data_IF_635693751401
#
_entry.id   IF_635693751401
#
_cell.length_a   1.000
_cell.length_b   1.000
_cell.length_c   1.000
_cell.angle_alpha   90.00
_cell.angle_beta   90.00
_cell.angle_gamma   90.00
#
_symmetry.space_group_name_H-M   'P 1'
#
loop_
_entity.id
_entity.type
_entity.pdbx_description
1 polymer ?
#
# COMPACT_ATOMS: atom_id res chain seq x y z
N UNK A 1 -10.53 49.92 12.43
CA UNK A 1 -11.91 49.74 13.26
C UNK A 1 -12.77 50.43 13.05
N UNK A 2 -14.04 50.17 12.11
CA UNK A 2 -15.35 50.21 12.09
C UNK A 2 -16.23 48.70 11.59
N UNK A 3 -17.21 48.87 12.33
CA UNK A 3 -17.56 47.22 12.04
C UNK A 3 -18.60 47.26 10.62
N UNK A 4 -18.68 46.15 10.25
CA UNK A 4 -19.47 45.66 8.75
C UNK A 4 -19.89 44.33 9.28
N UNK A 5 -21.69 44.91 9.35
CA UNK A 5 -22.83 43.85 10.15
C UNK A 5 -22.61 42.69 9.03
N UNK A 6 -23.10 41.62 10.26
CA UNK A 6 -23.57 40.82 9.92
C UNK A 6 -24.85 40.80 8.61
N UNK A 7 -24.48 39.96 7.75
CA UNK A 7 -25.47 39.88 6.11
C UNK A 7 -25.71 37.97 6.76
N UNK A 8 -26.90 37.36 7.18
CA UNK A 8 -27.14 36.50 7.16
C UNK A 8 -28.62 36.63 6.24
N UNK A 9 -27.97 35.34 5.13
CA UNK A 9 -29.25 35.74 3.99
C UNK A 9 -29.14 34.18 3.32
N UNK A 10 -29.89 33.25 4.37
CA UNK A 10 -30.33 31.73 3.42
C UNK A 10 -30.34 31.75 2.09
N UNK A 11 -29.07 30.84 1.70
CA UNK A 11 -29.49 30.02 0.75
C UNK A 11 -30.29 28.86 0.85
N UNK A 12 -31.38 28.86 0.30
CA UNK A 12 -32.07 27.56 0.48
C UNK A 12 -31.25 26.15 -0.15
N UNK A 13 -31.55 25.14 0.97
CA UNK A 13 -32.03 23.70 0.33
C UNK A 13 -32.19 23.57 -0.87
N UNK A 14 -30.82 23.31 -1.86
CA UNK A 14 -31.15 22.27 -3.30
C UNK A 14 -30.56 21.08 -3.05
N UNK A 15 -31.67 20.17 -2.48
CA UNK A 15 -30.75 18.16 -2.84
C UNK A 15 -30.09 17.64 -1.77
N UNK A 16 -30.65 17.36 -0.22
CA UNK A 16 -30.67 16.06 -0.14
C UNK A 16 -30.55 15.22 -1.17
N UNK A 17 -29.89 14.22 -1.71
CA UNK A 17 -30.09 12.93 -1.62
C UNK A 17 -30.31 12.86 -0.44
N UNK A 18 -31.06 12.13 -0.24
CA UNK A 18 -31.45 11.20 1.08
C UNK A 18 -30.16 10.34 0.91
N UNK A 19 -29.25 10.24 1.95
CA UNK A 19 -27.98 8.90 1.98
C UNK A 19 -29.29 8.03 1.38
N UNK A 20 -29.27 7.60 0.35
CA UNK A 20 -29.94 6.39 0.18
C UNK A 20 -28.89 5.01 0.89
N UNK A 21 -29.73 4.94 2.35
CA UNK A 21 -29.24 3.84 3.53
C UNK A 21 -29.07 2.55 2.01
N UNK A 22 -27.33 2.54 1.96
CA UNK A 22 -26.89 1.42 0.83
C UNK A 22 -27.59 0.27 1.68
N UNK A 23 -28.89 -0.28 1.26
CA UNK A 23 -28.97 -1.58 1.86
C UNK A 23 -28.26 -2.75 2.13
N UNK A 24 -28.25 -3.68 3.49
CA UNK A 24 -27.45 -4.39 3.69
C UNK A 24 -27.30 -5.61 2.10
N UNK A 25 -25.86 -5.79 1.69
CA UNK A 25 -25.40 -6.18 0.65
C UNK A 25 -26.39 -7.45 0.50
N UNK A 26 -26.54 -7.56 -1.09
CA UNK A 26 -27.28 -8.91 -1.23
C UNK A 26 -26.71 -10.13 -0.73
N UNK A 27 -27.72 -11.06 -0.20
CA UNK A 27 -27.30 -12.17 0.20
C UNK A 27 -25.93 -13.24 -0.35
N UNK A 28 -26.75 -13.03 -1.69
CA UNK A 28 -25.30 -13.74 -2.80
C UNK A 28 -23.79 -13.22 -2.42
N UNK A 29 -24.09 -11.86 -2.37
CA UNK A 29 -22.46 -10.94 -2.37
C UNK A 29 -21.85 -11.45 -0.55
N UNK A 30 -22.87 -11.33 0.00
CA UNK A 30 -22.28 -11.89 1.40
C UNK A 30 -21.73 -13.27 1.84
N UNK A 31 -22.70 -14.14 0.74
CA UNK A 31 -22.20 -15.99 0.53
C UNK A 31 -21.20 -15.58 0.16
N UNK A 32 -20.70 -14.86 -0.82
CA UNK A 32 -19.42 -14.84 -1.44
C UNK A 32 -17.89 -14.70 -0.60
N UNK A 33 -18.35 -13.41 0.10
CA UNK A 33 -17.24 -12.39 0.83
C UNK A 33 -17.17 -13.73 2.23
N UNK A 34 -18.45 -14.24 2.83
CA UNK A 34 -18.15 -15.48 3.88
C UNK A 34 -17.44 -16.66 3.28
N UNK A 35 -17.54 -17.30 1.76
CA UNK A 35 -16.63 -18.31 1.24
C UNK A 35 -15.35 -17.57 1.10
N UNK A 36 -15.03 -16.92 0.91
CA UNK A 36 -13.59 -15.84 0.83
C UNK A 36 -13.09 -15.84 1.99
N UNK A 37 -13.29 -15.29 2.98
CA UNK A 37 -12.49 -15.18 4.20
C UNK A 37 -12.37 -16.43 4.86
N UNK A 38 -13.22 -17.70 4.97
CA UNK A 38 -13.15 -18.80 5.28
C UNK A 38 -12.30 -19.62 4.75
N UNK A 39 -12.04 -19.00 3.14
CA UNK A 39 -10.59 -19.67 2.18
C UNK A 39 -9.73 -18.96 2.67
N UNK A 40 -10.04 -17.75 2.97
CA UNK A 40 -8.31 -17.30 3.22
C UNK A 40 -8.15 -17.25 4.85
N UNK A 41 -8.76 -17.79 5.97
CA UNK A 41 -8.18 -18.30 6.53
C UNK A 41 -7.64 -20.05 6.70
N UNK A 42 -8.49 -20.83 6.09
CA UNK A 42 -8.16 -21.77 5.42
C UNK A 42 -6.62 -21.98 4.67
N UNK A 43 -6.51 -21.43 4.18
CA UNK A 43 -5.25 -21.25 2.84
C UNK A 43 -3.44 -20.43 3.51
N UNK A 44 -4.27 -19.58 4.55
CA UNK A 44 -2.88 -18.91 5.18
C UNK A 44 -2.30 -19.33 6.44
N UNK A 45 -3.53 -19.85 6.86
CA UNK A 45 -3.43 -20.39 8.41
C UNK A 45 -3.60 -19.30 9.48
N UNK A 46 -3.80 -17.84 8.85
CA UNK A 46 -3.67 -16.81 9.76
C UNK A 46 -4.78 -17.17 10.71
N UNK A 47 -4.93 -16.46 11.97
CA UNK A 47 -5.60 -16.88 13.40
C UNK A 47 -7.07 -16.32 12.93
N UNK A 48 -7.27 -14.80 12.15
CA UNK A 48 -8.27 -14.00 12.14
C UNK A 48 -8.40 -13.08 11.00
N UNK A 49 -9.39 -12.87 9.96
CA UNK A 49 -9.84 -11.95 8.72
C UNK A 49 -10.47 -10.88 9.46
N UNK A 50 -10.34 -9.73 8.63
CA UNK A 50 -11.79 -8.71 9.00
C UNK A 50 -11.67 -8.23 7.94
N UNK A 51 -13.08 -7.78 7.33
CA UNK A 51 -13.56 -7.63 6.11
C UNK A 51 -14.85 -6.51 6.26
N UNK A 52 -14.08 -5.07 5.94
CA UNK A 52 -15.10 -3.84 5.40
C UNK A 52 -15.75 -4.18 4.28
N UNK A 53 -16.83 -3.44 3.66
CA UNK A 53 -17.17 -2.57 2.65
C UNK A 53 -17.52 -1.33 2.79
N UNK A 54 -17.23 -0.75 1.99
CA UNK A 54 -17.81 0.72 1.83
C UNK A 54 -18.59 1.06 1.07
N UNK A 55 -19.88 0.94 0.54
CA UNK A 55 -20.70 1.28 -0.70
C UNK A 55 -21.16 2.88 -0.88
N UNK A 56 -21.35 3.71 -1.16
CA UNK A 56 -21.88 4.83 -1.43
C UNK A 56 -21.27 6.38 -0.06
N UNK A 57 -20.54 5.85 0.65
CA UNK A 57 -19.93 6.39 1.67
C UNK A 57 -20.05 5.56 2.91
N UNK A 58 -21.15 4.70 2.82
CA UNK A 58 -21.60 4.34 3.70
C UNK A 58 -20.68 2.59 4.31
N UNK A 59 -20.49 2.59 5.45
CA UNK A 59 -19.73 0.93 5.53
C UNK A 59 -21.36 -0.18 5.94
N UNK A 60 -20.90 -0.87 4.90
CA UNK A 60 -22.48 -1.90 4.67
C UNK A 60 -22.25 -3.07 4.63
N UNK A 61 -20.94 -3.79 5.07
CA UNK A 61 -20.86 -5.04 6.12
C UNK A 61 -18.78 -4.32 6.67
N UNK A 62 -19.29 -4.63 8.06
CA UNK A 62 -17.99 -5.09 9.01
C UNK A 62 -18.29 -5.97 9.81
N UNK A 63 -17.06 -7.41 9.24
CA UNK A 63 -17.33 -8.39 10.61
C UNK A 63 -15.74 -8.85 10.02
N UNK A 64 -16.06 -9.69 10.81
CA UNK A 64 -14.29 -10.75 11.28
C UNK A 64 -15.00 -11.89 11.04
N UNK A 65 -13.83 -13.20 11.03
CA UNK A 65 -13.82 -14.51 10.82
C UNK A 65 -12.43 -14.78 11.56
N UNK A 66 -12.90 -16.17 12.09
CA UNK A 66 -11.72 -16.98 12.85
C UNK A 66 -11.61 -16.28 14.39
N UNK A 67 -10.37 -16.54 14.89
CA UNK A 67 -10.04 -16.33 16.55
C UNK A 67 -9.48 -15.33 16.80
N UNK A 68 -9.77 -14.11 17.49
CA UNK A 68 -9.14 -13.17 18.07
C UNK A 68 -7.68 -13.09 18.77
N UNK A 69 -7.57 -14.01 19.11
CA UNK A 69 -5.78 -14.95 19.95
C UNK A 69 -6.37 -16.50 19.84
N UNK A 70 -5.32 -17.04 21.22
CA UNK A 70 -5.53 -18.05 21.96
C UNK A 70 -6.48 -18.42 22.57
N UNK A 71 -6.25 -17.46 23.35
CA UNK A 71 -7.30 -17.30 24.53
C UNK A 71 -8.51 -16.20 24.36
N UNK A 72 -8.43 -15.62 23.25
CA UNK A 72 -10.11 -14.92 22.58
C UNK A 72 -10.48 -15.66 21.48
N UNK A 73 -11.59 -16.49 21.59
CA UNK A 73 -11.97 -17.10 20.62
C UNK A 73 -13.02 -16.50 19.39
N UNK A 74 -13.21 -15.66 19.43
CA UNK A 74 -14.07 -14.94 18.28
C UNK A 74 -13.29 -13.70 17.86
N UNK A 75 -12.78 -13.49 16.67
CA UNK A 75 -12.35 -12.04 16.04
C UNK A 75 -13.75 -11.35 15.70
N UNK A 76 -13.92 -10.06 16.44
CA UNK A 76 -14.79 -9.11 16.51
C UNK A 76 -14.71 -8.30 15.18
N UNK A 77 -15.24 -7.29 14.71
CA UNK A 77 -15.45 -6.18 14.01
C UNK A 77 -14.54 -5.18 14.20
N UNK A 78 -14.37 -4.95 15.53
CA UNK A 78 -13.77 -3.73 16.59
C UNK A 78 -12.56 -4.51 16.77
N UNK A 79 -11.99 -5.92 16.52
CA UNK A 79 -10.79 -6.26 16.64
C UNK A 79 -9.71 -5.22 16.21
N UNK A 80 -8.54 -5.10 17.04
CA UNK A 80 -7.20 -4.00 15.85
C UNK A 80 -6.39 -4.74 15.59
N UNK A 81 -6.15 -4.81 14.02
CA UNK A 81 -4.77 -5.48 13.90
C UNK A 81 -3.92 -4.10 13.40
N UNK A 82 -2.65 -4.65 13.16
CA UNK A 82 -1.42 -4.47 13.09
C UNK A 82 -1.48 -4.02 11.14
N UNK A 83 -1.63 -2.80 10.95
CA UNK A 83 -2.18 -2.28 9.06
C UNK A 83 -0.69 -2.29 8.53
N UNK A 84 0.41 -2.23 9.25
CA UNK A 84 1.60 -2.38 8.43
C UNK A 84 2.14 -1.19 7.67
N UNK A 85 2.34 -1.59 6.36
CA UNK A 85 2.52 -0.36 5.43
C UNK A 85 1.58 0.37 5.05
N UNK A 86 -0.05 -0.14 5.15
CA UNK A 86 -1.18 1.16 4.85
C UNK A 86 -1.08 2.47 5.69
N UNK A 87 -0.26 1.99 6.75
CA UNK A 87 0.29 3.30 7.34
C UNK A 87 0.68 4.32 6.73
N UNK A 88 1.67 4.65 5.69
CA UNK A 88 2.64 5.21 4.68
C UNK A 88 0.71 6.25 4.25
N UNK A 89 -0.50 5.42 3.83
CA UNK A 89 -0.94 6.76 3.28
C UNK A 89 -1.86 7.63 4.45
N UNK A 90 -1.56 7.41 5.61
CA UNK A 90 -2.06 8.22 6.45
C UNK A 90 -0.61 9.15 7.00
N UNK A 91 0.01 8.53 6.75
CA UNK A 91 1.75 9.65 6.50
C UNK A 91 1.39 10.72 5.50
N UNK A 92 0.81 10.42 4.51
CA UNK A 92 1.21 11.19 2.88
C UNK A 92 -0.46 12.42 3.15
N UNK A 93 -1.44 11.78 3.92
CA UNK A 93 -2.41 12.89 4.12
C UNK A 93 -2.24 13.64 5.21
N UNK A 94 -1.49 13.45 5.99
CA UNK A 94 -1.03 14.31 7.17
C UNK A 94 -0.13 15.12 6.66
N UNK A 95 1.44 15.21 5.89
CA UNK A 95 1.87 15.70 4.84
C UNK A 95 0.70 17.01 3.89
N UNK A 96 0.13 16.43 3.52
CA UNK A 96 -0.90 17.52 2.02
C UNK A 96 -1.99 18.08 3.08
N UNK A 97 -2.53 17.71 4.51
CA UNK A 97 -2.91 18.65 5.45
C UNK A 97 -1.94 20.19 5.68
N UNK A 98 -0.59 19.71 6.32
CA UNK A 98 0.47 20.41 6.86
C UNK A 98 0.65 21.46 5.23
N UNK A 99 1.19 21.11 4.67
CA UNK A 99 0.66 22.28 2.86
C UNK A 99 -0.02 22.64 2.63
N UNK A 100 -1.35 22.35 2.45
CA UNK A 100 -2.84 23.17 2.75
C UNK A 100 -2.86 24.12 3.97
N UNK A 101 -2.40 23.74 4.96
CA UNK A 101 -2.40 24.77 6.10
C UNK A 101 -1.27 25.98 6.36
N UNK A 102 -0.44 25.60 5.17
CA UNK A 102 1.18 26.15 5.40
C UNK A 102 2.05 26.07 6.14
N UNK A 103 1.86 25.36 6.75
CA UNK A 103 2.93 24.57 7.84
C UNK A 103 3.43 24.08 7.16
N UNK A 104 3.59 23.38 5.96
CA UNK A 104 5.07 23.04 5.30
C UNK A 104 4.91 23.10 3.53
N UNK A 105 5.96 23.04 2.92
CA UNK A 105 6.05 22.53 1.39
C UNK A 105 6.26 21.72 0.89
N UNK A 106 5.77 20.76 0.22
CA UNK A 106 6.54 19.47 -0.03
C UNK A 106 7.47 19.57 -0.87
N UNK A 107 8.05 21.03 -1.92
CA UNK A 107 9.17 21.14 -2.23
C UNK A 107 10.22 21.80 -1.38
N UNK A 108 9.85 21.93 -0.35
CA UNK A 108 11.26 21.73 0.80
C UNK A 108 12.05 21.28 0.63
N UNK A 109 13.23 21.48 0.90
CA UNK A 109 14.13 20.70 0.79
C UNK A 109 14.16 19.79 1.62
N UNK A 110 13.93 18.38 2.33
CA UNK A 110 14.20 17.60 3.87
C UNK A 110 14.69 18.26 4.51
N UNK A 111 16.19 19.00 4.59
CA UNK A 111 16.93 19.45 5.24
C UNK A 111 16.47 20.98 6.30
N UNK A 112 15.36 21.36 5.64
CA UNK A 112 14.99 22.21 6.23
C UNK A 112 13.97 22.19 7.60
N UNK A 113 13.78 20.79 7.44
CA UNK A 113 13.10 20.23 8.23
C UNK A 113 13.85 19.28 9.71
N UNK A 114 14.70 18.64 8.72
CA UNK A 114 15.71 17.95 9.35
C UNK A 114 17.32 18.19 9.45
N UNK A 115 17.64 19.34 9.88
CA UNK A 115 18.79 19.93 9.98
C UNK A 115 20.23 18.93 9.81
N UNK A 116 20.52 18.41 10.47
CA UNK A 116 21.15 17.07 10.28
C UNK A 116 21.21 16.48 9.17
N UNK A 117 20.56 16.59 8.46
CA UNK A 117 20.53 15.83 7.14
C UNK A 117 20.78 17.09 6.36
N UNK A 118 21.63 16.51 4.81
CA UNK A 118 22.49 17.13 4.12
C UNK A 118 21.63 18.71 3.12
N UNK A 119 21.28 19.81 3.75
CA UNK A 119 21.22 20.61 3.03
C UNK A 119 20.85 20.79 1.38
N UNK A 120 20.28 20.02 0.65
CA UNK A 120 20.45 20.32 -1.14
C UNK A 120 22.06 19.97 -1.21
N UNK A 121 22.58 19.31 -0.21
CA UNK A 121 24.34 19.52 -0.35
C UNK A 121 24.38 17.93 -0.91
N UNK A 122 25.47 17.93 -1.47
CA UNK A 122 26.06 16.65 -2.37
C UNK A 122 25.49 15.22 -1.13
N UNK A 123 24.73 14.29 -1.68
CA UNK A 123 24.50 13.28 -0.86
C UNK A 123 25.50 12.83 -0.51
N UNK A 124 25.66 12.64 1.29
CA UNK A 124 26.37 12.06 1.93
C UNK A 124 25.94 10.88 2.71
N UNK A 125 27.03 9.56 2.20
CA UNK A 125 26.83 8.60 2.84
C UNK A 125 27.43 8.46 4.38
N UNK A 126 28.23 9.35 4.64
CA UNK A 126 28.53 9.13 5.96
C UNK A 126 27.69 9.18 7.28
N UNK A 127 26.52 10.02 6.80
CA UNK A 127 25.37 10.35 7.75
C UNK A 127 24.29 9.06 7.82
N UNK A 128 24.53 8.17 7.25
CA UNK A 128 23.59 6.87 7.07
C UNK A 128 24.26 5.50 7.85
N UNK A 129 23.81 4.97 8.71
CA UNK A 129 23.45 3.38 8.97
C UNK A 129 24.65 2.66 8.45
N UNK A 130 25.51 2.18 8.47
CA UNK A 130 26.04 0.74 8.01
C UNK A 130 25.00 0.22 6.69
N UNK A 131 23.93 -0.12 6.82
CA UNK A 131 22.74 -0.59 5.86
C UNK A 131 22.15 0.38 5.33
N UNK A 132 22.13 1.35 5.78
CA UNK A 132 22.06 2.50 4.92
C UNK A 132 22.78 3.17 3.85
N UNK A 133 24.16 3.01 4.23
CA UNK A 133 25.35 3.31 3.40
C UNK A 133 25.18 2.15 2.18
N UNK A 134 25.17 0.63 2.53
CA UNK A 134 25.03 0.13 1.65
C UNK A 134 24.07 0.24 -0.08
N UNK A 135 23.50 1.23 0.05
CA UNK A 135 23.15 1.67 -1.18
C UNK A 135 23.52 2.62 -1.59
N UNK A 136 24.45 3.25 -1.20
CA UNK A 136 25.56 4.32 -1.74
C UNK A 136 26.74 4.38 -1.55
N UNK A 137 27.26 2.88 -1.46
CA UNK A 137 28.59 2.74 -1.79
C UNK A 137 29.30 2.38 -3.24
N UNK A 138 30.60 2.76 -3.62
CA UNK A 138 30.43 2.80 -5.41
C UNK A 138 30.09 1.54 -6.26
N UNK A 139 30.71 0.71 -5.57
CA UNK A 139 30.00 -0.94 -6.24
C UNK A 139 28.10 -0.76 -6.36
N UNK A 140 27.39 -0.54 -5.44
CA UNK A 140 26.32 0.06 -5.59
C UNK A 140 25.60 0.83 -6.61
N UNK A 141 26.41 1.77 -6.50
CA UNK A 141 26.36 3.18 -6.97
C UNK A 141 25.88 2.45 -8.88
N UNK A 142 27.05 1.67 -9.07
CA UNK A 142 27.82 1.18 -10.48
C UNK A 142 26.89 0.11 -11.00
N UNK A 143 26.55 -0.58 -10.44
CA UNK A 143 25.29 -1.47 -10.12
C UNK A 143 24.63 -1.02 -10.58
N UNK A 144 23.36 0.11 -9.92
CA UNK A 144 22.44 0.77 -10.33
C UNK A 144 22.92 1.47 -12.00
N UNK A 145 23.76 1.98 -12.01
CA UNK A 145 24.58 2.94 -13.14
C UNK A 145 24.37 1.70 -14.17
N UNK A 146 24.60 0.15 -14.22
CA UNK A 146 24.94 -0.77 -15.39
C UNK A 146 23.31 -1.83 -15.37
N UNK A 147 22.69 -1.28 -14.63
CA UNK A 147 21.40 -2.20 -14.45
C UNK A 147 20.39 -1.05 -15.05
N UNK A 148 20.62 0.18 -14.66
CA UNK A 148 19.94 1.04 -15.88
C UNK A 148 20.73 1.20 -17.56
N UNK A 149 21.82 0.91 -17.69
CA UNK A 149 21.99 0.73 -18.63
C UNK A 149 21.20 -0.45 -19.74
N UNK A 150 21.53 -0.04 -21.47
CA UNK A 150 20.22 -1.03 -21.78
C UNK A 150 21.21 -2.22 -21.72
N UNK A 151 19.80 -2.95 -21.35
CA UNK A 151 19.92 -4.52 -20.75
C UNK A 151 20.45 -5.66 -22.30
N UNK A 152 19.94 -5.15 -23.66
CA UNK A 152 19.93 -5.74 -24.89
C UNK A 152 18.83 -6.22 -24.66
N UNK A 153 19.09 -7.21 -25.99
CA UNK A 153 17.61 -8.63 -26.18
C UNK A 153 17.31 -9.48 -25.04
N UNK A 154 15.98 -10.13 -24.55
CA UNK A 154 16.14 -10.98 -23.40
C UNK A 154 16.65 -12.32 -24.00
N UNK A 155 17.04 -13.14 -23.31
CA UNK A 155 17.57 -14.13 -23.45
C UNK A 155 17.25 -15.71 -22.93
N UNK A 156 16.79 -15.16 -21.98
CA UNK A 156 16.00 -16.09 -21.25
C UNK A 156 15.34 -15.49 -20.07
N UNK A 157 14.32 -16.50 -19.93
CA UNK A 157 13.18 -15.94 -19.07
C UNK A 157 12.94 -17.50 -18.03
N UNK A 158 12.80 -17.50 -17.00
CA UNK A 158 13.12 -19.16 -16.01
C UNK A 158 12.21 -18.71 -14.71
N UNK A 159 11.19 -19.62 -14.37
CA UNK A 159 10.86 -19.35 -13.38
C UNK A 159 11.84 -19.55 -12.37
N UNK A 160 12.10 -18.62 -11.28
CA UNK A 160 13.28 -19.22 -9.92
C UNK A 160 13.23 -20.09 -8.99
N UNK A 161 11.44 -20.23 -8.77
CA UNK A 161 11.17 -20.86 -7.11
C UNK A 161 8.97 -21.44 -7.82
N UNK A 162 8.99 -22.08 -7.50
CA UNK A 162 7.50 -22.78 -7.80
C UNK A 162 6.94 -21.24 -7.01
N UNK A 163 5.07 -20.91 -7.70
CA UNK A 163 4.92 -20.02 -7.29
C UNK A 163 4.50 -19.93 -5.50
N UNK A 164 4.12 -19.05 -5.18
CA UNK A 164 3.12 -18.99 -3.89
C UNK A 164 2.40 -17.74 -3.67
N UNK A 165 1.53 -17.99 -2.90
CA UNK A 165 0.75 -17.01 -1.66
C UNK A 165 1.32 -15.80 -0.96
N UNK A 166 1.20 -14.36 -1.46
CA UNK A 166 1.88 -13.91 -0.31
C UNK A 166 0.96 -12.82 -0.07
N UNK A 167 0.15 -12.61 1.04
CA UNK A 167 -1.21 -11.54 0.46
C UNK A 167 -1.85 -11.38 0.24
N UNK A 168 -2.11 -12.70 -0.44
CA UNK A 168 -3.97 -13.00 -1.12
C UNK A 168 -2.90 -13.22 -2.64
N UNK A 169 -2.05 -13.20 -3.26
CA UNK A 169 -1.65 -12.71 -4.57
C UNK A 169 -0.52 -14.27 -4.63
N UNK A 170 -0.77 -14.17 -6.07
CA UNK A 170 0.36 -15.21 -6.55
C UNK A 170 1.49 -14.61 -6.84
N UNK A 171 2.86 -14.84 -5.78
CA UNK A 171 3.79 -14.26 -5.64
C UNK A 171 4.76 -15.35 -7.02
N UNK A 172 5.18 -14.86 -7.91
CA UNK A 172 6.15 -15.30 -8.93
C UNK A 172 7.74 -14.64 -9.06
N UNK A 173 8.55 -15.20 -8.78
CA UNK A 173 9.91 -14.75 -8.88
C UNK A 173 10.50 -15.45 -10.48
N UNK A 174 10.83 -14.35 -11.31
CA UNK A 174 11.39 -15.23 -12.35
C UNK A 174 12.56 -14.64 -12.59
N UNK A 175 13.67 -15.38 -13.01
CA UNK A 175 14.90 -14.79 -13.48
C UNK A 175 14.96 -14.39 -15.25
N UNK A 176 15.49 -13.12 -15.80
CA UNK A 176 15.42 -12.78 -16.92
C UNK A 176 16.81 -12.81 -17.17
N UNK A 177 17.22 -13.07 -18.31
CA UNK A 177 18.70 -13.06 -18.97
C UNK A 177 19.06 -12.19 -19.66
N UNK A 178 19.79 -11.08 -19.77
CA UNK A 178 20.18 -10.24 -21.18
C UNK A 178 21.65 -10.48 -21.41
N UNK A 179 21.72 -11.42 -22.20
CA UNK A 179 23.36 -12.21 -22.38
C UNK A 179 24.37 -12.52 -21.40
N UNK A 180 25.37 -11.58 -20.54
CA UNK A 180 25.66 -11.93 -19.19
C UNK A 180 25.32 -11.49 -18.01
N UNK A 181 24.23 -10.26 -18.31
CA UNK A 181 23.31 -10.24 -17.00
C UNK A 181 21.73 -10.84 -16.73
N UNK A 182 22.07 -10.95 -15.47
CA UNK A 182 20.24 -11.66 -15.06
C UNK A 182 19.40 -10.16 -13.53
N UNK A 183 18.33 -10.23 -13.80
CA UNK A 183 17.32 -9.64 -13.13
C UNK A 183 16.70 -10.44 -12.66
N UNK A 184 16.36 -10.11 -11.17
CA UNK A 184 14.54 -11.15 -10.54
C UNK A 184 13.93 -10.04 -10.70
N UNK A 185 12.65 -10.87 -11.78
CA UNK A 185 11.41 -10.33 -11.56
C UNK A 185 10.60 -11.07 -10.67
N UNK A 186 10.12 -9.90 -9.66
CA UNK A 186 8.82 -10.73 -8.82
C UNK A 186 7.68 -10.11 -9.49
N UNK A 187 6.95 -10.97 -9.46
CA UNK A 187 5.24 -10.10 -9.83
C UNK A 187 3.96 -10.63 -8.74
N UNK A 188 3.28 -10.41 -9.06
CA UNK A 188 2.10 -10.36 -8.23
C UNK A 188 1.05 -10.42 -8.90
N UNK A 189 -0.31 -11.39 -8.73
CA UNK A 189 -1.21 -11.30 -9.78
C UNK A 189 -2.52 -11.60 -8.87
N UNK A 190 -3.54 -12.05 -8.94
CA UNK A 190 -5.03 -12.34 -8.29
C UNK A 190 -4.68 -13.69 -8.41
N UNK A 191 -5.36 -14.46 -7.44
CA UNK A 191 -5.35 -16.08 -7.54
C UNK A 191 -6.70 -16.16 -8.82
N UNK A 192 -6.19 -17.31 -9.54
CA UNK A 192 -6.96 -17.92 -10.81
C UNK A 192 -6.40 -17.41 -11.98
N UNK A 193 -7.20 -19.00 -12.74
CA UNK A 193 -6.68 -18.90 -13.96
C UNK A 193 -6.49 -17.44 -15.17
N UNK A 194 -7.69 -16.45 -14.83
CA UNK A 194 -7.03 -14.99 -15.61
C UNK A 194 -6.58 -14.00 -14.57
N UNK A 195 -5.58 -14.14 -13.43
CA UNK A 195 -5.39 -13.28 -12.25
C UNK A 195 -4.57 -12.25 -13.11
N UNK A 196 -5.51 -11.11 -12.93
CA UNK A 196 -4.51 -9.77 -13.15
C UNK A 196 -3.48 -9.69 -12.78
N UNK A 197 -2.30 -8.60 -12.91
CA UNK A 197 -0.93 -8.42 -12.57
C UNK A 197 -1.86 -7.38 -11.44
N UNK A 198 -1.74 -7.50 -10.34
CA UNK A 198 -1.36 -5.97 -9.08
C UNK A 198 0.45 -5.42 -9.07
N UNK A 199 1.09 -6.19 -9.28
CA UNK A 199 2.25 -5.70 -8.72
C UNK A 199 3.59 -6.54 -9.85
N UNK A 200 4.31 -5.62 -10.00
CA UNK A 200 5.85 -6.19 -10.12
C UNK A 200 7.02 -5.48 -9.65
N UNK A 201 8.34 -5.80 -9.56
CA UNK A 201 9.38 -5.47 -8.89
C UNK A 201 10.31 -6.15 -9.90
N UNK A 202 11.28 -5.69 -10.17
CA UNK A 202 12.51 -5.64 -11.05
C UNK A 202 14.10 -5.31 -9.95
N UNK A 203 14.36 -6.33 -9.91
CA UNK A 203 15.54 -6.65 -9.01
C UNK A 203 17.05 -6.50 -9.51
N UNK A 204 18.49 -6.56 -9.24
CA UNK A 204 19.49 -7.02 -9.32
C UNK A 204 18.96 -8.66 -9.16
#
# INVERSE_FOLDING_TARGET
MKPIATALAALALLFHPALAWAGPLPADQLERIDAAARKALKDSGVPSVQVAVVKDGEVVLSRAWGKASETIPEAGPDLQYQIASNSKQFLAALFLILENDGKLDLDDPVSKWLPELPSGGKFDPAKFSENGRYFFNAQTLADYRQSLAPLGPLTGLELARPPRLRGGFVNRVFTLKFGKKELTLITYAEAGAQGRWEQFIVTP
#
